data_IF_511602838718
#
_entry.id   IF_511602838718
#
_cell.length_a   1.000
_cell.length_b   1.000
_cell.length_c   1.000
_cell.angle_alpha   90.00
_cell.angle_beta   90.00
_cell.angle_gamma   90.00
#
_symmetry.space_group_name_H-M   'P 1'
#
loop_
_entity.id
_entity.type
_entity.pdbx_description
1 polymer ?
#
# COMPACT_ATOMS: atom_id res chain seq x y z
N UNK A 1 1.83 -37.92 -16.02
CA UNK A 1 1.21 -38.87 -16.65
C UNK A 1 0.11 -39.39 -15.73
N UNK A 2 -0.15 -39.51 -14.48
CA UNK A 2 -1.16 -39.96 -13.40
C UNK A 2 -2.55 -39.09 -13.55
N UNK A 3 -2.26 -37.58 -13.79
CA UNK A 3 -3.62 -37.09 -13.99
C UNK A 3 -4.46 -37.22 -15.35
N UNK A 4 -3.36 -37.86 -16.27
CA UNK A 4 -4.10 -38.04 -18.04
C UNK A 4 -5.30 -39.41 -17.55
N UNK A 5 -4.16 -40.47 -17.13
CA UNK A 5 -5.18 -41.94 -17.07
C UNK A 5 -6.73 -41.66 -16.04
N UNK A 6 -6.59 -40.77 -15.26
CA UNK A 6 -7.63 -40.46 -14.27
C UNK A 6 -8.83 -39.81 -15.02
N UNK A 7 -8.11 -38.98 -15.65
CA UNK A 7 -9.38 -38.33 -16.92
C UNK A 7 -9.71 -39.33 -17.68
N UNK A 8 -9.29 -40.34 -18.69
CA UNK A 8 -9.63 -41.00 -19.04
C UNK A 8 -10.46 -41.91 -18.79
N UNK A 9 -10.49 -42.34 -17.34
CA UNK A 9 -11.09 -43.32 -16.48
C UNK A 9 -12.72 -42.57 -16.26
N UNK A 10 -12.52 -41.50 -16.10
CA UNK A 10 -13.61 -40.46 -15.88
C UNK A 10 -14.72 -40.21 -17.24
N UNK A 11 -13.99 -40.51 -18.45
CA UNK A 11 -15.03 -40.15 -19.38
C UNK A 11 -15.63 -41.69 -20.24
N UNK A 12 -14.72 -42.52 -19.84
CA UNK A 12 -15.32 -44.01 -20.15
C UNK A 12 -16.63 -44.07 -19.12
N UNK A 13 -16.80 -43.62 -17.85
CA UNK A 13 -17.55 -43.97 -17.04
C UNK A 13 -18.75 -43.27 -17.52
N UNK A 14 -18.65 -42.25 -18.16
CA UNK A 14 -20.18 -41.16 -18.47
C UNK A 14 -20.27 -41.74 -20.10
N UNK A 15 -19.45 -42.47 -20.95
CA UNK A 15 -20.06 -42.85 -21.85
C UNK A 15 -21.21 -44.08 -21.69
N UNK A 16 -20.71 -45.14 -20.20
CA UNK A 16 -21.49 -46.10 -20.55
C UNK A 16 -22.56 -45.86 -19.65
N UNK A 17 -23.22 -44.78 -18.65
CA UNK A 17 -23.95 -44.23 -18.22
C UNK A 17 -25.06 -43.59 -19.58
N UNK A 18 -24.87 -43.06 -20.91
CA UNK A 18 -25.79 -42.97 -21.44
C UNK A 18 -26.01 -43.73 -22.41
N UNK A 19 -25.81 -45.01 -22.62
CA UNK A 19 -26.37 -46.47 -23.08
C UNK A 19 -27.20 -46.90 -22.69
N UNK A 20 -27.69 -47.37 -21.45
CA UNK A 20 -28.53 -47.77 -21.02
C UNK A 20 -30.24 -47.58 -20.36
N UNK A 21 -30.50 -46.26 -20.95
CA UNK A 21 -31.97 -45.68 -20.99
C UNK A 21 -32.57 -45.80 -21.89
N UNK A 22 -32.85 -47.06 -22.51
CA UNK A 22 -33.79 -47.06 -23.85
C UNK A 22 -34.27 -48.92 -23.43
N UNK A 23 -35.49 -48.99 -22.66
CA UNK A 23 -36.19 -50.14 -22.50
C UNK A 23 -36.99 -49.89 -21.69
N UNK A 24 -38.51 -49.47 -21.49
CA UNK A 24 -39.54 -49.61 -21.03
C UNK A 24 -40.66 -49.43 -21.21
N UNK A 25 -41.81 -50.31 -21.77
CA UNK A 25 -43.15 -49.86 -21.93
C UNK A 25 -44.68 -49.63 -20.99
N UNK A 26 -45.05 -48.30 -20.96
CA UNK A 26 -46.16 -48.29 -20.67
C UNK A 26 -46.43 -48.49 -19.22
N UNK A 27 -47.08 -47.93 -18.04
CA UNK A 27 -48.22 -47.85 -17.56
C UNK A 27 -48.39 -45.97 -16.97
N UNK A 28 -49.96 -45.87 -16.82
CA UNK A 28 -50.42 -44.08 -16.90
C UNK A 28 -50.84 -44.01 -15.68
N UNK A 29 -49.90 -44.34 -14.35
CA UNK A 29 -50.65 -43.70 -12.86
C UNK A 29 -49.35 -43.67 -12.02
N UNK A 30 -48.08 -43.40 -12.46
CA UNK A 30 -47.24 -43.40 -11.81
C UNK A 30 -46.29 -41.64 -11.90
N UNK A 31 -47.24 -41.39 -13.15
CA UNK A 31 -46.16 -39.84 -14.06
C UNK A 31 -46.24 -38.18 -12.51
N UNK A 32 -47.74 -38.24 -11.88
CA UNK A 32 -47.58 -37.16 -10.46
C UNK A 32 -46.62 -37.03 -9.88
N UNK A 33 -46.15 -38.17 -9.21
CA UNK A 33 -45.32 -38.52 -8.46
C UNK A 33 -43.36 -38.60 -9.00
N UNK A 34 -43.38 -39.26 -10.08
CA UNK A 34 -42.05 -38.76 -10.93
C UNK A 34 -41.96 -37.25 -11.31
N UNK A 35 -43.10 -36.58 -11.62
CA UNK A 35 -42.90 -35.44 -11.59
C UNK A 35 -42.25 -34.41 -10.81
N UNK A 36 -42.82 -34.61 -9.36
CA UNK A 36 -42.88 -34.02 -8.07
C UNK A 36 -41.60 -34.97 -7.86
N UNK A 37 -40.93 -35.49 -7.47
CA UNK A 37 -39.41 -35.96 -7.26
C UNK A 37 -38.48 -35.72 -8.23
N UNK A 38 -39.36 -35.26 -9.75
CA UNK A 38 -38.33 -34.47 -10.66
C UNK A 38 -37.76 -32.59 -10.12
N UNK A 39 -39.15 -32.23 -9.44
CA UNK A 39 -39.37 -31.03 -9.49
C UNK A 39 -38.38 -30.99 -8.05
N UNK A 40 -38.56 -31.82 -7.16
CA UNK A 40 -37.13 -31.78 -5.87
C UNK A 40 -36.19 -31.79 -6.27
N UNK A 41 -35.61 -32.71 -7.01
CA UNK A 41 -34.03 -32.48 -7.30
C UNK A 41 -33.94 -31.34 -8.00
N UNK A 42 -34.68 -31.02 -8.78
CA UNK A 42 -34.65 -29.32 -9.68
C UNK A 42 -34.06 -28.42 -8.78
N UNK A 43 -35.04 -28.31 -7.83
CA UNK A 43 -34.85 -27.55 -6.57
C UNK A 43 -33.49 -27.72 -5.56
N UNK A 44 -33.07 -28.83 -5.42
CA UNK A 44 -31.93 -29.60 -4.72
C UNK A 44 -30.67 -29.44 -5.72
N UNK A 45 -31.01 -29.62 -6.63
CA UNK A 45 -29.69 -29.12 -7.82
C UNK A 45 -29.65 -27.85 -8.17
N UNK A 46 -30.75 -26.50 -7.94
CA UNK A 46 -30.67 -25.55 -7.94
C UNK A 46 -29.99 -24.77 -6.36
N UNK A 47 -30.10 -24.84 -5.28
CA UNK A 47 -29.56 -25.01 -4.04
C UNK A 47 -28.14 -25.08 -3.98
N UNK A 48 -27.76 -26.73 -4.19
CA UNK A 48 -26.48 -26.97 -4.48
C UNK A 48 -25.70 -26.02 -5.76
N UNK A 49 -26.05 -25.53 -6.34
CA UNK A 49 -25.38 -24.74 -7.46
C UNK A 49 -25.42 -23.33 -7.05
N UNK A 50 -26.24 -22.70 -6.13
CA UNK A 50 -26.06 -21.48 -5.46
C UNK A 50 -24.91 -21.46 -4.35
N UNK A 51 -24.91 -22.41 -3.43
CA UNK A 51 -23.97 -23.03 -2.78
C UNK A 51 -22.68 -23.03 -3.13
N UNK A 52 -22.71 -23.80 -4.70
CA UNK A 52 -21.13 -23.40 -5.26
C UNK A 52 -21.05 -22.56 -5.94
N UNK A 53 -21.82 -21.90 -6.28
CA UNK A 53 -21.01 -20.36 -6.76
C UNK A 53 -20.84 -19.28 -5.34
N UNK A 54 -21.60 -19.77 -4.55
CA UNK A 54 -21.14 -19.03 -3.24
C UNK A 54 -19.29 -19.16 -2.48
N UNK A 55 -19.44 -20.59 -2.51
CA UNK A 55 -18.47 -21.53 -2.07
C UNK A 55 -16.98 -21.13 -3.50
N UNK A 56 -17.40 -20.53 -4.51
CA UNK A 56 -16.29 -20.12 -5.74
C UNK A 56 -16.17 -18.59 -5.39
N UNK A 57 -16.75 -17.87 -4.99
CA UNK A 57 -16.64 -16.33 -4.88
C UNK A 57 -15.70 -16.44 -3.56
N UNK A 58 -16.14 -16.96 -2.48
CA UNK A 58 -14.96 -17.06 -1.21
C UNK A 58 -13.79 -17.57 -1.49
N UNK A 59 -13.14 -18.53 -2.36
CA UNK A 59 -12.41 -19.33 -2.68
C UNK A 59 -11.51 -18.57 -3.27
N UNK A 60 -12.22 -17.74 -4.59
CA UNK A 60 -11.35 -16.51 -4.80
C UNK A 60 -10.89 -15.50 -4.45
N UNK A 61 -11.87 -14.94 -3.33
CA UNK A 61 -11.62 -14.06 -2.35
C UNK A 61 -10.36 -14.63 -1.11
N UNK A 62 -10.44 -15.49 -1.02
CA UNK A 62 -9.34 -16.57 -0.03
C UNK A 62 -7.89 -16.64 -0.90
N UNK A 63 -7.83 -16.91 -2.37
CA UNK A 63 -6.98 -16.87 -3.18
C UNK A 63 -6.56 -15.48 -3.16
N UNK A 64 -7.07 -14.66 -3.44
CA UNK A 64 -6.12 -13.39 -3.62
C UNK A 64 -5.60 -12.92 -2.17
N UNK A 65 -6.01 -13.08 -1.05
CA UNK A 65 -5.93 -12.44 0.14
C UNK A 65 -4.32 -13.24 -0.12
N UNK A 66 -4.27 -14.98 -0.25
CA UNK A 66 -3.15 -15.68 0.55
C UNK A 66 -2.05 -15.44 -0.58
N UNK A 67 -2.40 -14.59 -1.63
CA UNK A 67 -1.29 -14.24 -3.00
C UNK A 67 -0.76 -13.10 -2.33
N UNK A 68 -1.41 -11.49 -1.82
CA UNK A 68 -1.46 -10.67 -0.97
C UNK A 68 -0.14 -10.83 0.30
N UNK A 69 -0.26 -11.93 0.70
CA UNK A 69 0.42 -12.31 2.32
C UNK A 69 1.24 -12.57 1.54
N UNK A 70 1.48 -13.85 0.58
CA UNK A 70 2.57 -14.36 -0.05
C UNK A 70 3.58 -12.88 -0.51
N UNK A 71 3.19 -11.88 -1.29
CA UNK A 71 3.43 -10.57 -1.17
C UNK A 71 4.51 -9.78 -0.50
N UNK A 72 3.50 -9.46 0.78
CA UNK A 72 4.09 -8.99 1.70
C UNK A 72 5.34 -9.77 2.66
N UNK A 73 5.17 -11.29 2.51
CA UNK A 73 6.23 -11.85 2.68
C UNK A 73 7.43 -11.83 1.90
N UNK A 74 7.32 -12.08 0.97
CA UNK A 74 8.34 -11.76 0.03
C UNK A 74 9.27 -10.54 0.20
N UNK A 75 8.57 -9.31 0.61
CA UNK A 75 8.97 -7.58 0.61
C UNK A 75 9.54 -7.79 2.19
N UNK A 76 9.16 -8.40 3.22
CA UNK A 76 9.72 -8.92 4.28
C UNK A 76 11.10 -9.29 4.58
N UNK A 77 11.39 -10.97 3.55
CA UNK A 77 12.18 -11.49 3.11
C UNK A 77 13.51 -10.51 3.03
N UNK A 78 12.70 -9.77 1.96
CA UNK A 78 14.19 -8.60 1.29
C UNK A 78 14.61 -7.91 2.17
N UNK A 79 13.67 -7.23 3.24
CA UNK A 79 13.91 -6.25 4.41
C UNK A 79 15.05 -6.93 5.17
N UNK A 80 14.87 -8.05 5.05
CA UNK A 80 15.36 -9.13 6.51
C UNK A 80 17.25 -9.02 5.61
N UNK A 81 16.91 -9.63 4.95
CA UNK A 81 18.52 -9.46 4.02
C UNK A 81 19.17 -8.32 3.98
N UNK A 82 18.33 -7.60 3.86
CA UNK A 82 19.09 -6.07 3.68
C UNK A 82 19.90 -5.72 5.24
N UNK A 83 18.70 -5.71 6.10
CA UNK A 83 18.96 -6.00 7.72
C UNK A 83 20.37 -6.65 7.81
N UNK A 84 20.52 -8.16 7.90
CA UNK A 84 20.97 -9.21 7.75
C UNK A 84 22.60 -8.74 7.01
N UNK A 85 22.87 -8.39 6.22
CA UNK A 85 23.84 -7.34 5.62
C UNK A 85 24.30 -6.59 6.41
N UNK A 86 23.94 -5.06 6.35
CA UNK A 86 24.16 -4.07 7.79
C UNK A 86 24.39 -4.55 8.74
N UNK A 87 24.02 -5.36 9.64
CA UNK A 87 24.56 -6.24 10.59
C UNK A 87 25.75 -6.73 10.39
N UNK A 88 25.99 -7.43 9.60
CA UNK A 88 27.23 -8.05 8.55
C UNK A 88 28.27 -7.29 8.86
N UNK A 89 28.23 -5.79 8.03
CA UNK A 89 29.17 -4.70 7.93
C UNK A 89 29.56 -4.38 9.23
N UNK A 90 28.30 -3.68 10.43
CA UNK A 90 28.72 -3.36 11.42
C UNK A 90 29.41 -4.21 12.43
N UNK A 91 29.48 -5.75 12.18
CA UNK A 91 29.85 -6.65 13.30
C UNK A 91 31.78 -6.30 12.67
N UNK A 92 31.20 -6.53 11.66
CA UNK A 92 33.19 -6.53 11.28
C UNK A 92 33.87 -4.99 11.05
N UNK A 93 32.87 -3.84 11.45
CA UNK A 93 33.33 -2.56 11.44
C UNK A 93 33.61 -2.62 13.33
N UNK A 94 33.04 -3.10 13.77
CA UNK A 94 33.00 -3.44 15.48
C UNK A 94 34.53 -4.29 15.86
N UNK A 95 34.77 -5.41 15.40
CA UNK A 95 35.92 -6.14 15.20
C UNK A 95 37.10 -5.28 14.75
N UNK A 96 36.86 -4.49 14.06
CA UNK A 96 38.39 -4.10 13.59
C UNK A 96 38.16 -2.65 14.50
N UNK A 97 37.48 -2.18 14.97
CA UNK A 97 37.59 -0.80 16.29
C UNK A 97 38.52 -2.06 17.47
N UNK A 98 37.95 -2.74 18.28
CA UNK A 98 38.30 -3.64 18.77
C UNK A 98 39.89 -4.11 19.27
N UNK A 99 40.32 -4.41 17.61
CA UNK A 99 41.25 -4.99 17.16
C UNK A 99 42.72 -3.69 16.89
N UNK A 100 42.71 -2.68 16.65
CA UNK A 100 42.78 -1.37 17.31
C UNK A 100 43.06 -0.93 18.67
N UNK A 101 41.54 -1.09 19.52
CA UNK A 101 42.04 -0.37 21.07
C UNK A 101 42.98 -1.42 21.31
N UNK A 102 42.80 -2.59 21.07
CA UNK A 102 44.15 -3.37 21.79
C UNK A 102 45.45 -3.34 21.39
N UNK A 103 45.92 -2.96 19.76
CA UNK A 103 47.01 -2.75 19.72
C UNK A 103 47.15 -1.34 20.39
N UNK A 104 46.67 -0.57 20.23
CA UNK A 104 46.95 1.35 20.95
C UNK A 104 47.60 0.55 22.43
N UNK A 105 46.65 -0.13 22.99
CA UNK A 105 46.66 -0.11 24.71
C UNK A 105 48.00 -0.77 24.80
N UNK A 106 48.52 -1.87 23.49
CA UNK A 106 50.15 -2.36 23.56
C UNK A 106 51.26 -1.79 23.35
N UNK A 107 50.62 -0.77 22.44
CA UNK A 107 51.47 0.54 22.35
C UNK A 107 52.00 0.91 23.48
N UNK A 108 50.41 1.63 24.22
CA UNK A 108 50.75 2.46 25.04
C UNK A 108 51.77 2.04 26.41
N UNK A 109 51.41 0.66 26.72
CA UNK A 109 52.52 -0.22 27.15
C UNK A 109 53.70 -0.53 26.85
N UNK A 110 54.29 -0.26 26.00
CA UNK A 110 55.40 -0.35 25.25
C UNK A 110 55.74 0.75 25.95
N UNK A 111 55.29 2.22 25.73
CA UNK A 111 55.67 3.49 25.72
C UNK A 111 56.02 3.60 27.10
N UNK A 112 55.22 3.54 28.13
CA UNK A 112 55.25 3.40 29.23
C UNK A 112 56.45 2.80 29.96
N UNK A 113 56.84 1.47 29.40
CA UNK A 113 57.99 0.54 29.61
C UNK A 113 59.23 1.26 29.27
N UNK A 114 58.94 1.75 28.07
CA UNK A 114 60.30 2.42 27.47
C UNK A 114 61.08 3.50 28.22
N UNK A 115 59.64 4.56 28.60
CA UNK A 115 59.88 5.49 29.67
C UNK A 115 59.90 5.22 31.01
N UNK A 116 59.52 4.52 31.60
CA UNK A 116 60.23 4.26 33.14
C UNK A 116 62.12 3.53 32.94
N UNK A 117 62.38 3.02 31.91
CA UNK A 117 63.63 2.64 31.54
C UNK A 117 64.28 3.71 31.62
N UNK A 118 64.09 4.87 30.72
CA UNK A 118 64.55 6.14 30.77
C UNK A 118 64.67 7.21 31.87
N UNK A 119 63.82 7.15 31.98
CA UNK A 119 63.59 7.61 34.04
C UNK A 119 64.78 7.03 34.53
N UNK A 120 65.08 5.28 34.67
CA UNK A 120 65.74 4.75 35.46
C UNK A 120 67.14 4.86 35.04
N UNK A 121 67.76 5.10 34.10
CA UNK A 121 69.00 6.02 33.49
C UNK A 121 69.14 7.10 33.80
N UNK A 122 68.18 8.23 33.57
CA UNK A 122 68.68 9.49 34.05
C UNK A 122 68.73 9.77 35.29
N UNK A 123 67.99 8.43 36.45
CA UNK A 123 68.62 8.69 37.32
C UNK A 123 69.59 8.17 38.03
N UNK A 124 70.20 7.25 37.44
CA UNK A 124 71.60 6.90 37.72
C UNK A 124 72.88 7.36 36.93
N UNK A 125 72.03 8.08 35.67
CA UNK A 125 73.35 9.26 35.28
C UNK A 125 73.86 10.37 36.38
N UNK A 126 72.54 10.97 36.95
CA UNK A 126 72.74 11.93 37.84
C UNK A 126 73.11 11.48 38.91
N UNK A 127 73.24 10.20 39.70
CA UNK A 127 73.50 9.48 40.70
C UNK A 127 74.95 9.03 40.25
N UNK A 128 75.93 8.87 39.30
CA UNK A 128 77.10 8.73 38.61
C UNK A 128 77.80 9.89 38.86
N UNK A 129 77.02 11.32 38.05
CA UNK A 129 77.53 12.53 37.90
C UNK A 129 77.84 13.14 39.56
N UNK A 130 76.78 12.87 40.77
CA UNK A 130 77.24 13.39 42.11
C UNK A 130 77.57 13.05 42.62
N UNK A 131 78.47 11.87 42.58
CA UNK A 131 79.03 10.85 42.99
C UNK A 131 80.56 11.34 42.79
N UNK A 132 80.56 11.31 41.48
CA UNK A 132 81.96 11.81 41.28
C UNK A 132 82.21 13.02 41.62
N UNK A 133 81.39 13.87 41.39
CA UNK A 133 81.56 15.24 42.03
C UNK A 133 82.01 15.25 43.69
N UNK A 134 81.32 14.41 44.13
CA UNK A 134 81.71 14.63 45.55
C UNK A 134 83.06 13.93 46.18
N UNK A 135 83.04 12.85 45.22
CA UNK A 135 84.85 11.85 45.25
C UNK A 135 86.05 13.25 44.87
N UNK A 136 85.61 14.26 44.43
CA UNK A 136 86.42 15.28 43.76
C UNK A 136 86.91 16.30 44.58
N UNK A 137 86.37 16.58 45.73
CA UNK A 137 86.12 17.64 46.86
C UNK A 137 86.60 17.31 48.35
N UNK A 138 87.81 18.06 48.52
CA UNK A 138 88.06 17.50 49.76
C UNK A 138 87.64 18.45 50.50
N UNK A 139 86.29 19.12 50.92
CA UNK A 139 85.49 20.19 51.71
C UNK A 139 84.47 19.94 52.34
N UNK A 140 83.76 19.15 53.37
CA UNK A 140 82.87 18.87 53.58
C UNK A 140 81.31 19.96 53.60
N UNK A 141 81.61 21.21 53.79
CA UNK A 141 80.51 21.90 54.43
C UNK A 141 80.30 22.79 52.66
N UNK A 142 81.30 23.24 51.70
CA UNK A 142 80.77 23.62 50.36
C UNK A 142 80.35 22.29 49.58
N UNK A 143 80.58 21.36 49.39
CA UNK A 143 79.78 20.18 49.04
C UNK A 143 78.08 19.93 48.97
N UNK A 144 77.96 20.50 50.39
CA UNK A 144 76.84 20.00 50.86
C UNK A 144 75.82 21.35 50.70
N UNK A 145 76.42 22.40 50.80
CA UNK A 145 75.50 23.93 50.29
C UNK A 145 75.31 23.53 48.67
N UNK A 146 76.54 23.20 47.65
CA UNK A 146 76.25 23.02 46.36
C UNK A 146 75.07 21.81 45.97
N UNK A 147 75.35 20.57 46.69
CA UNK A 147 73.81 19.43 46.44
C UNK A 147 72.58 20.00 47.05
N UNK A 148 72.26 20.88 48.12
CA UNK A 148 71.22 21.54 48.59
C UNK A 148 70.62 22.58 47.62
N UNK A 149 71.62 23.46 46.96
CA UNK A 149 71.50 24.52 45.99
C UNK A 149 71.20 24.12 44.74
N UNK A 150 71.83 22.89 44.14
CA UNK A 150 71.40 22.11 43.23
C UNK A 150 70.05 20.88 43.29
N UNK A 151 69.90 20.62 44.51
CA UNK A 151 68.29 20.13 44.80
C UNK A 151 67.38 21.18 44.39
N UNK A 152 67.42 22.42 45.41
CA UNK A 152 66.61 23.96 45.42
C UNK A 152 66.36 23.55 44.06
N UNK A 153 67.48 23.91 43.08
CA UNK A 153 66.79 24.51 41.48
C UNK A 153 66.26 23.41 40.67
N UNK A 154 66.82 22.09 41.02
CA UNK A 154 66.29 21.11 40.29
C UNK A 154 64.36 21.21 40.69
N UNK A 155 63.79 21.46 41.81
CA UNK A 155 62.82 21.45 42.68
C UNK A 155 62.35 22.97 41.94
N UNK A 156 62.65 23.49 41.70
CA UNK A 156 62.41 24.86 40.97
C UNK A 156 62.13 25.13 39.54
N UNK A 157 62.97 23.97 39.20
CA UNK A 157 63.10 23.76 37.40
C UNK A 157 61.77 23.09 37.35
N UNK A 158 61.35 21.73 38.28
CA UNK A 158 60.13 20.71 37.73
C UNK A 158 58.89 21.14 38.31
N UNK A 159 58.72 22.64 39.25
CA UNK A 159 57.78 23.39 39.53
C UNK A 159 57.23 24.41 38.42
N UNK A 160 58.75 25.43 37.66
CA UNK A 160 58.27 25.73 37.08
C UNK A 160 58.08 24.71 35.43
N UNK A 161 58.54 23.95 35.12
CA UNK A 161 57.78 22.73 33.81
C UNK A 161 56.49 22.48 34.37
N UNK A 162 55.79 22.07 35.58
CA UNK A 162 54.78 21.74 35.95
C UNK A 162 53.88 22.73 35.60
N UNK A 163 54.13 24.39 35.77
CA UNK A 163 53.23 25.74 35.86
C UNK A 163 53.00 25.83 34.21
N UNK A 164 54.23 25.44 33.52
CA UNK A 164 54.09 25.77 32.06
C UNK A 164 53.16 24.77 31.34
N UNK A 165 53.19 23.18 31.85
CA UNK A 165 52.02 21.96 31.34
C UNK A 165 50.55 22.39 31.62
N UNK A 166 50.91 22.75 32.45
CA UNK A 166 49.43 23.70 33.78
C UNK A 166 48.86 24.53 32.86
N UNK A 167 49.60 25.72 32.63
CA UNK A 167 49.30 26.79 31.70
C UNK A 167 48.98 26.21 29.89
N UNK A 168 49.62 25.35 29.49
CA UNK A 168 49.38 24.47 28.42
C UNK A 168 47.92 23.72 28.26
N UNK A 169 47.96 22.91 29.27
CA UNK A 169 46.74 22.20 29.37
C UNK A 169 45.22 22.96 29.72
N UNK A 170 45.49 24.07 30.28
CA UNK A 170 44.19 25.00 30.57
C UNK A 170 44.07 25.91 29.01
N UNK A 171 44.95 26.19 27.89
CA UNK A 171 44.84 26.82 26.90
C UNK A 171 44.46 25.58 25.85
N UNK A 172 44.48 24.51 26.14
CA UNK A 172 44.23 23.24 25.27
C UNK A 172 42.98 22.95 25.82
N UNK A 173 42.34 23.43 27.11
CA UNK A 173 41.03 22.82 27.24
C UNK A 173 40.07 24.05 26.77
N UNK A 174 40.56 25.40 27.25
CA UNK A 174 39.93 26.35 26.27
C UNK A 174 39.67 26.22 25.24
N UNK A 175 40.86 25.80 23.98
CA UNK A 175 40.43 25.70 22.86
C UNK A 175 39.46 24.54 22.53
N UNK A 176 39.99 23.68 23.37
CA UNK A 176 38.87 22.47 23.11
C UNK A 176 36.97 23.17 23.00
N UNK A 177 37.01 23.79 24.84
CA UNK A 177 35.20 23.74 24.84
C UNK A 177 35.06 25.20 23.84
N UNK A 178 35.92 26.01 23.36
CA UNK A 178 35.73 26.80 21.79
C UNK A 178 35.35 26.35 20.81
N UNK A 179 36.22 25.59 20.19
CA UNK A 179 35.46 24.48 19.36
C UNK A 179 34.33 23.27 19.88
N UNK A 180 34.20 22.86 20.58
CA UNK A 180 32.89 21.92 20.90
C UNK A 180 31.49 22.82 20.87
N UNK A 181 31.79 24.24 21.50
CA UNK A 181 30.87 25.32 21.24
C UNK A 181 30.42 25.46 20.46
N UNK A 182 31.27 25.91 19.36
CA UNK A 182 31.22 26.13 17.41
C UNK A 182 31.14 24.88 17.09
N UNK A 183 31.09 23.84 17.10
CA UNK A 183 29.90 22.39 16.52
C UNK A 183 29.05 22.22 17.11
N UNK A 184 28.39 22.51 18.31
CA UNK A 184 27.46 22.81 18.83
C UNK A 184 26.38 23.42 18.73
N UNK A 185 26.80 24.40 18.01
CA UNK A 185 26.09 26.09 17.47
C UNK A 185 25.92 25.61 16.03
N UNK A 186 26.86 25.26 15.32
CA UNK A 186 26.57 24.52 13.80
C UNK A 186 25.71 23.42 13.57
N UNK A 187 26.10 22.50 14.41
CA UNK A 187 24.79 21.07 14.75
C UNK A 187 23.27 22.05 14.95
N UNK A 188 23.39 22.63 15.91
CA UNK A 188 22.46 23.00 15.83
C UNK A 188 21.38 23.80 14.92
N UNK A 189 22.09 24.94 14.51
CA UNK A 189 21.63 25.57 13.52
C UNK A 189 21.71 24.57 12.16
N UNK A 190 22.25 23.43 11.60
CA UNK A 190 22.11 22.73 10.80
C UNK A 190 20.74 21.85 11.37
N UNK A 191 19.88 21.23 12.51
CA UNK A 191 19.10 20.74 12.54
C UNK A 191 17.56 21.62 12.63
N UNK A 192 18.18 22.70 13.23
CA UNK A 192 16.71 24.17 12.46
C UNK A 192 16.28 24.09 11.52
N UNK A 193 17.73 24.22 10.23
CA UNK A 193 17.28 24.52 9.07
C UNK A 193 17.10 23.26 8.09
N UNK A 194 17.17 22.08 8.37
CA UNK A 194 16.71 21.07 8.48
C UNK A 194 14.95 20.70 8.70
N UNK A 195 14.89 20.82 10.02
CA UNK A 195 13.91 20.94 10.43
C UNK A 195 12.54 21.71 9.88
N UNK A 196 12.94 22.84 9.27
CA UNK A 196 12.13 23.75 9.24
C UNK A 196 11.93 23.32 7.68
N UNK A 197 12.81 22.94 6.81
CA UNK A 197 13.32 22.52 5.26
C UNK A 197 12.00 21.15 5.34
N UNK A 198 11.93 20.17 5.96
CA UNK A 198 11.07 19.29 6.37
C UNK A 198 9.68 19.56 6.67
N UNK A 199 9.70 20.30 7.61
CA UNK A 199 8.23 21.05 7.79
C UNK A 199 7.29 21.61 6.72
N UNK A 200 8.28 22.27 5.77
CA UNK A 200 7.96 22.60 4.55
C UNK A 200 7.73 21.98 3.69
N UNK A 201 8.72 20.76 3.59
CA UNK A 201 7.94 19.62 2.80
C UNK A 201 6.56 19.19 2.87
N UNK A 202 7.03 18.57 4.42
CA UNK A 202 5.61 17.79 4.81
C UNK A 202 4.57 19.01 4.47
N UNK A 203 4.38 20.36 5.16
CA UNK A 203 3.09 20.75 4.78
C UNK A 203 2.66 21.14 3.10
N UNK A 204 3.78 21.07 2.64
CA UNK A 204 3.36 20.96 0.66
C UNK A 204 2.60 19.83 0.45
N UNK A 205 3.38 18.58 0.50
CA UNK A 205 3.24 17.05 0.63
C UNK A 205 1.57 17.07 1.04
N UNK A 206 1.03 17.83 2.09
CA UNK A 206 -0.06 17.41 2.63
C UNK A 206 -1.48 18.40 2.20
N UNK A 207 -0.83 19.42 1.19
CA UNK A 207 -1.65 20.39 0.72
C UNK A 207 -2.14 19.66 -0.87
N UNK A 208 -1.14 19.38 -1.25
CA UNK A 208 -0.96 18.53 -2.13
C UNK A 208 -1.77 17.21 -2.35
N UNK A 209 -1.67 16.31 -0.96
CA UNK A 209 -2.68 15.27 -1.06
C UNK A 209 -4.05 15.96 -1.14
N UNK A 210 -4.37 16.51 -0.55
CA UNK A 210 -5.58 17.29 0.13
C UNK A 210 -6.23 17.83 -1.10
N UNK A 211 -5.83 18.44 -2.39
CA UNK A 211 -5.89 18.57 -3.43
C UNK A 211 -6.40 17.57 -4.34
N UNK A 212 -5.78 16.57 -4.09
CA UNK A 212 -5.86 15.37 -5.08
C UNK A 212 -7.17 14.68 -4.70
N UNK A 213 -7.58 14.89 -3.06
CA UNK A 213 -8.28 13.94 -2.70
C UNK A 213 -9.66 14.95 -2.94
N UNK A 214 -9.51 16.11 -3.25
CA UNK A 214 -10.56 17.13 -3.63
C UNK A 214 -11.13 16.57 -5.30
N UNK A 215 -9.90 16.66 -6.08
CA UNK A 215 -9.81 15.47 -7.32
C UNK A 215 -10.92 14.68 -7.03
N UNK A 216 -10.12 13.56 -6.85
CA UNK A 216 -10.90 12.06 -6.87
C UNK A 216 -12.48 12.62 -6.20
N UNK A 217 -12.60 13.69 -5.26
CA UNK A 217 -14.03 13.76 -4.94
C UNK A 217 -14.84 14.35 -6.27
N UNK A 218 -14.29 14.94 -6.29
CA UNK A 218 -15.00 15.85 -8.22
C UNK A 218 -14.95 14.83 -9.06
N UNK A 219 -14.34 14.18 -9.23
CA UNK A 219 -14.41 13.17 -10.28
C UNK A 219 -15.66 12.13 -10.34
N UNK A 220 -15.66 11.34 -8.72
CA UNK A 220 -16.86 10.29 -8.51
C UNK A 220 -18.03 11.30 -8.37
N UNK A 221 -17.57 12.61 -7.78
CA UNK A 221 -19.54 12.80 -8.26
C UNK A 221 -20.05 13.21 -9.29
N UNK A 222 -18.68 13.59 -10.23
CA UNK A 222 -18.97 14.01 -12.12
C UNK A 222 -19.77 12.16 -12.80
N UNK A 223 -18.79 11.62 -11.88
CA UNK A 223 -19.35 10.07 -12.79
C UNK A 223 -20.48 9.93 -12.57
N UNK A 224 -21.16 9.69 -10.70
CA UNK A 224 -21.89 9.70 -10.52
C UNK A 224 -23.57 10.74 -11.03
N UNK A 225 -23.73 12.16 -11.05
CA UNK A 225 -23.82 12.55 -11.80
C UNK A 225 -24.16 12.53 -13.47
N UNK A 226 -23.31 11.95 -14.16
CA UNK A 226 -23.24 11.22 -15.56
C UNK A 226 -24.16 10.33 -15.59
N UNK A 227 -23.88 9.19 -14.92
CA UNK A 227 -24.99 8.56 -14.38
C UNK A 227 -26.11 8.44 -14.40
N UNK A 228 -26.11 9.01 -13.39
CA UNK A 228 -28.07 9.13 -12.85
C UNK A 228 -28.31 10.00 -14.26
N UNK A 229 -27.91 11.14 -14.75
CA UNK A 229 -28.31 12.09 -16.15
C UNK A 229 -28.72 10.73 -17.28
N UNK A 230 -27.72 10.06 -17.40
CA UNK A 230 -28.27 9.18 -18.33
C UNK A 230 -29.26 8.14 -18.24
N UNK A 231 -29.40 7.26 -16.83
CA UNK A 231 -30.60 6.89 -16.35
C UNK A 231 -32.02 7.56 -16.52
N UNK A 232 -32.07 8.58 -16.32
CA UNK A 232 -32.90 10.01 -16.33
C UNK A 232 -33.54 10.01 -17.31
N UNK A 233 -32.51 9.65 -18.48
CA UNK A 233 -32.81 10.09 -19.68
C UNK A 233 -33.45 8.71 -20.65
N UNK A 234 -32.79 7.77 -20.03
CA UNK A 234 -33.29 6.49 -20.47
C UNK A 234 -34.95 5.88 -20.29
N UNK A 235 -34.77 6.48 -18.87
CA UNK A 235 -36.51 6.57 -17.80
C UNK A 235 -37.25 7.56 -18.75
N UNK A 236 -37.39 8.38 -19.35
CA UNK A 236 -37.66 9.17 -19.86
C UNK A 236 -38.48 8.95 -21.41
N UNK A 237 -37.50 8.46 -21.96
CA UNK A 237 -37.58 7.25 -23.56
C UNK A 237 -39.02 6.53 -23.12
N UNK A 238 -38.33 5.42 -22.32
CA UNK A 238 -39.00 4.76 -21.92
C UNK A 238 -40.82 4.78 -21.92
N UNK A 239 -40.56 5.79 -20.73
CA UNK A 239 -41.66 6.56 -20.52
C UNK A 239 -42.59 6.97 -21.89
N UNK A 240 -41.69 7.50 -22.73
CA UNK A 240 -42.42 7.97 -23.79
C UNK A 240 -42.99 7.49 -24.93
N UNK A 241 -41.97 5.78 -25.10
CA UNK A 241 -42.16 5.33 -25.48
C UNK A 241 -43.54 4.27 -25.00
N UNK A 242 -43.88 3.97 -24.09
CA UNK A 242 -44.80 3.91 -23.82
C UNK A 242 -45.96 3.94 -23.59
N UNK A 243 -46.04 5.76 -23.73
CA UNK A 243 -47.08 6.49 -23.98
C UNK A 243 -47.31 6.52 -25.87
N UNK A 244 -46.49 6.23 -26.62
CA UNK A 244 -46.67 6.10 -28.18
C UNK A 244 -47.15 4.40 -28.09
N UNK A 245 -47.13 3.98 -27.98
CA UNK A 245 -47.98 2.40 -27.66
C UNK A 245 -48.64 1.97 -27.68
N UNK A 246 -49.16 2.85 -25.93
CA UNK A 246 -50.67 3.39 -25.86
C UNK A 246 -51.77 3.77 -26.61
N UNK A 247 -51.09 4.62 -27.34
CA UNK A 247 -51.66 5.86 -28.46
C UNK A 247 -51.78 4.99 -29.61
N UNK A 248 -51.23 4.59 -29.96
CA UNK A 248 -51.05 3.40 -31.51
C UNK A 248 -52.10 2.26 -31.31
N UNK A 249 -52.14 1.26 -29.52
CA UNK A 249 -53.20 0.55 -29.44
C UNK A 249 -54.64 1.46 -29.51
N UNK A 250 -54.71 2.42 -28.78
CA UNK A 250 -55.75 3.46 -28.91
C UNK A 250 -56.57 3.92 -30.23
N UNK A 251 -55.50 3.82 -31.23
CA UNK A 251 -56.12 3.92 -32.74
C UNK A 251 -56.60 2.82 -33.76
N UNK A 252 -56.09 1.35 -32.78
CA UNK A 252 -56.61 0.76 -33.12
C UNK A 252 -57.75 -0.36 -33.00
N UNK A 253 -58.10 -0.27 -31.52
CA UNK A 253 -59.20 -0.45 -30.58
C UNK A 253 -60.25 0.84 -31.04
N UNK A 254 -61.34 0.33 -30.85
CA UNK A 254 -62.54 1.58 -31.10
C UNK A 254 -62.59 1.61 -29.30
N UNK A 255 -63.39 2.89 -29.56
CA UNK A 255 -63.35 3.36 -27.89
C UNK A 255 -64.76 2.52 -27.92
N UNK A 256 -65.74 2.28 -28.66
CA UNK A 256 -66.77 1.28 -28.51
C UNK A 256 -66.56 -0.07 -27.74
N UNK A 257 -65.86 -0.46 -29.10
CA UNK A 257 -64.97 -1.77 -28.10
C UNK A 257 -64.53 -2.44 -26.84
N UNK A 258 -63.41 -1.07 -26.72
CA UNK A 258 -62.98 -1.32 -25.11
C UNK A 258 -64.18 -1.63 -24.23
N UNK A 259 -65.01 -0.35 -24.41
CA UNK A 259 -66.28 -0.28 -23.20
C UNK A 259 -66.79 -1.56 -23.38
N UNK A 260 -67.51 -2.04 -24.56
CA UNK A 260 -67.90 -3.27 -24.53
C UNK A 260 -67.86 -4.38 -24.01
N UNK A 261 -65.93 -4.70 -24.13
CA UNK A 261 -65.37 -5.61 -23.76
C UNK A 261 -65.44 -5.81 -22.21
N UNK A 262 -65.02 -4.05 -21.38
CA UNK A 262 -65.55 -3.52 -20.05
C UNK A 262 -66.64 -4.39 -19.75
N UNK A 263 -67.69 -3.97 -20.25
CA UNK A 263 -69.23 -4.46 -19.65
C UNK A 263 -69.39 -5.80 -20.08
N UNK A 264 -68.70 -6.14 -20.84
CA UNK A 264 -69.32 -7.96 -20.94
C UNK A 264 -68.49 -8.52 -19.44
N UNK A 265 -67.03 -8.25 -19.40
CA UNK A 265 -66.50 -8.79 -18.22
C UNK A 265 -66.58 -8.06 -17.20
N UNK A 266 -67.59 -7.43 -16.97
CA UNK A 266 -67.86 -6.18 -15.74
C UNK A 266 -66.34 -5.67 -14.96
N UNK A 267 -65.55 -5.20 -15.74
CA UNK A 267 -64.43 -4.94 -14.98
C UNK A 267 -64.57 -3.60 -15.78
N UNK A 268 -64.12 -2.02 -14.67
CA UNK A 268 -63.50 -1.14 -15.31
C UNK A 268 -62.63 -1.09 -16.67
N UNK A 269 -62.74 0.21 -17.73
CA UNK A 269 -62.27 0.19 -18.56
C UNK A 269 -60.56 0.53 -18.32
N UNK A 270 -60.40 0.89 -17.32
CA UNK A 270 -59.30 1.30 -16.68
C UNK A 270 -58.43 0.13 -16.08
N UNK A 271 -59.05 -1.46 -15.02
CA UNK A 271 -58.75 -2.29 -14.89
C UNK A 271 -58.45 -3.02 -16.17
N UNK A 272 -59.00 -3.10 -16.99
CA UNK A 272 -58.97 -3.79 -18.50
C UNK A 272 -57.79 -3.27 -19.26
N UNK A 273 -57.43 -1.94 -19.24
CA UNK A 273 -56.18 -1.52 -19.93
C UNK A 273 -54.68 -2.10 -18.90
N UNK A 274 -55.33 -2.13 -17.54
CA UNK A 274 -53.76 -2.24 -16.54
C UNK A 274 -53.96 -4.39 -17.45
N UNK A 275 -54.68 -4.86 -17.43
CA UNK A 275 -54.80 -6.26 -17.41
C UNK A 275 -54.15 -6.59 -19.15
N UNK A 276 -54.42 -5.20 -20.27
CA UNK A 276 -53.98 -5.39 -21.26
C UNK A 276 -52.12 -5.05 -21.50
N UNK A 277 -52.15 -4.17 -20.66
CA UNK A 277 -50.42 -3.94 -20.47
C UNK A 277 -49.79 -5.45 -20.19
N UNK A 278 -49.21 -5.93 -21.23
CA UNK A 278 -48.20 -6.48 -21.63
C UNK A 278 -47.14 -5.93 -21.09
N UNK A 279 -46.43 -6.33 -19.98
CA UNK A 279 -45.20 -5.80 -19.25
C UNK A 279 -44.36 -6.87 -20.51
N UNK A 280 -43.66 -6.09 -21.38
CA UNK A 280 -42.54 -6.42 -22.53
C UNK A 280 -41.63 -6.82 -21.41
N UNK A 281 -41.61 -8.14 -21.15
CA UNK A 281 -40.58 -8.94 -20.96
C UNK A 281 -38.86 -8.75 -21.39
N UNK A 282 -38.94 -8.24 -22.89
CA UNK A 282 -37.53 -7.58 -23.56
C UNK A 282 -37.14 -6.82 -23.30
N UNK A 283 -38.06 -5.57 -22.89
CA UNK A 283 -37.73 -4.22 -22.81
C UNK A 283 -37.48 -3.86 -21.42
N UNK A 284 -37.37 -4.86 -20.42
CA UNK A 284 -37.47 -5.32 -19.10
C UNK A 284 -35.94 -5.57 -18.87
N UNK A 285 -36.12 -6.58 -19.49
CA UNK A 285 -34.66 -7.23 -19.33
C UNK A 285 -33.66 -6.50 -20.19
N UNK A 286 -33.82 -5.64 -20.91
CA UNK A 286 -33.21 -4.61 -21.86
C UNK A 286 -32.33 -3.64 -21.23
N UNK A 287 -33.31 -2.76 -20.22
CA UNK A 287 -32.84 -2.07 -19.29
C UNK A 287 -31.96 -2.47 -18.07
N UNK A 288 -32.53 -3.71 -17.41
CA UNK A 288 -31.82 -4.35 -16.33
C UNK A 288 -30.29 -4.96 -16.66
N UNK A 289 -29.61 -4.92 -18.14
CA UNK A 289 -28.39 -4.96 -18.97
C UNK A 289 -28.01 -3.93 -18.74
N UNK A 290 -28.42 -2.53 -19.51
CA UNK A 290 -27.94 -1.43 -19.45
C UNK A 290 -27.80 -0.99 -17.99
N UNK A 291 -28.32 -1.11 -16.33
CA UNK A 291 -28.24 -1.23 -15.62
C UNK A 291 -26.32 -1.65 -15.20
N UNK A 292 -26.61 -2.70 -15.45
CA UNK A 292 -25.19 -3.72 -14.80
C UNK A 292 -23.82 -3.11 -16.10
N UNK A 293 -24.28 -2.65 -17.05
CA UNK A 293 -23.13 -1.65 -18.12
C UNK A 293 -22.70 -0.66 -16.89
N UNK A 294 -23.73 -0.02 -16.40
CA UNK A 294 -23.43 1.10 -16.00
C UNK A 294 -22.42 1.01 -14.38
N UNK A 295 -23.06 0.25 -13.95
CA UNK A 295 -22.50 -0.01 -13.02
C UNK A 295 -20.57 -0.75 -12.68
N UNK A 296 -20.46 -1.68 -13.87
CA UNK A 296 -19.45 -2.39 -14.14
C UNK A 296 -18.59 -1.01 -14.86
N UNK A 297 -19.10 0.08 -15.37
CA UNK A 297 -18.67 1.74 -16.07
C UNK A 297 -17.94 2.26 -14.78
N UNK A 298 -19.03 2.78 -13.40
CA UNK A 298 -18.92 3.21 -12.29
C UNK A 298 -17.34 2.35 -11.74
N UNK A 299 -17.53 1.49 -11.46
CA UNK A 299 -15.96 0.32 -11.19
C UNK A 299 -15.19 0.00 -11.94
N UNK A 300 -15.05 0.65 -13.38
CA UNK A 300 -13.81 0.60 -13.92
C UNK A 300 -13.40 2.03 -14.07
N UNK A 301 -14.07 3.28 -13.76
CA UNK A 301 -13.33 4.79 -13.35
C UNK A 301 -13.11 4.72 -11.55
N UNK A 302 -13.81 3.82 -10.97
CA UNK A 302 -13.07 3.33 -9.17
C UNK A 302 -11.62 2.74 -9.65
N UNK A 303 -11.44 1.82 -10.18
CA UNK A 303 -9.93 1.31 -10.72
C UNK A 303 -9.09 2.13 -11.10
N UNK A 304 -9.60 2.99 -12.24
CA UNK A 304 -8.81 4.14 -12.82
C UNK A 304 -8.43 5.31 -12.09
N UNK A 305 -8.76 5.37 -10.80
CA UNK A 305 -8.34 6.84 -9.77
C UNK A 305 -8.02 5.83 -9.23
N UNK A 306 -8.08 4.79 -8.27
CA UNK A 306 -6.89 3.99 -7.70
C UNK A 306 -5.64 3.57 -8.08
N UNK A 307 -5.56 3.30 -9.85
CA UNK A 307 -4.70 2.95 -10.24
C UNK A 307 -3.19 4.07 -10.32
N UNK A 308 -2.00 3.92 -10.05
CA UNK A 308 -1.14 4.58 -10.59
C UNK A 308 -1.04 5.19 -11.83
N UNK A 309 -0.39 6.30 -12.00
CA UNK A 309 -0.16 6.67 -13.71
C UNK A 309 0.34 5.98 -14.45
N UNK A 310 -0.11 6.44 -15.99
CA UNK A 310 -1.09 7.32 -16.45
C UNK A 310 -2.64 7.01 -16.50
N UNK A 311 -3.42 7.61 -15.55
CA UNK A 311 -5.25 7.46 -15.61
C UNK A 311 -5.74 8.31 -16.64
N UNK A 312 -5.19 9.76 -16.88
CA UNK A 312 -5.67 10.31 -17.03
C UNK A 312 -5.96 10.84 -18.69
N UNK A 313 -6.23 9.95 -19.47
CA UNK A 313 -6.27 9.65 -20.76
C UNK A 313 -7.12 9.11 -20.40
N UNK A 314 -7.50 7.34 -20.52
CA UNK A 314 -7.99 6.26 -20.02
C UNK A 314 -9.52 7.04 -19.25
N UNK A 315 -9.46 7.80 -18.43
CA UNK A 315 -10.30 9.15 -17.67
C UNK A 315 -11.41 9.30 -18.80
N UNK A 316 -10.54 9.89 -18.90
CA UNK A 316 -11.34 11.11 -20.38
C UNK A 316 -11.64 10.33 -21.22
N UNK A 317 -11.33 9.30 -21.90
CA UNK A 317 -11.98 8.56 -23.07
C UNK A 317 -13.17 7.63 -22.49
N UNK A 318 -13.22 7.13 -21.37
CA UNK A 318 -14.74 6.73 -20.46
C UNK A 318 -15.38 7.34 -20.32
N UNK A 319 -14.70 8.84 -20.26
CA UNK A 319 -16.22 10.05 -19.48
C UNK A 319 -16.73 10.35 -21.12
N UNK A 320 -15.46 10.67 -22.20
CA UNK A 320 -16.49 10.59 -23.52
C UNK A 320 -17.60 9.76 -23.79
N UNK A 321 -17.14 8.36 -23.92
CA UNK A 321 -17.76 7.37 -24.39
C UNK A 321 -19.28 7.47 -23.76
N UNK A 322 -19.15 8.05 -22.28
CA UNK A 322 -20.97 8.52 -21.19
C UNK A 322 -21.00 9.34 -21.57
N UNK A 323 -20.54 10.70 -22.52
CA UNK A 323 -20.99 11.71 -22.70
C UNK A 323 -21.85 11.29 -23.86
N UNK A 324 -21.34 10.72 -24.93
CA UNK A 324 -21.48 10.38 -26.87
C UNK A 324 -22.67 9.83 -26.12
N UNK A 325 -22.79 8.75 -25.12
CA UNK A 325 -24.04 7.57 -25.03
C UNK A 325 -25.42 8.68 -24.06
N UNK A 326 -25.26 9.65 -23.73
CA UNK A 326 -26.00 10.60 -23.39
C UNK A 326 -26.72 11.53 -24.33
N UNK A 327 -25.41 11.90 -25.22
CA UNK A 327 -25.83 12.17 -26.94
C UNK A 327 -26.99 11.46 -27.39
N UNK A 328 -26.34 10.35 -28.00
CA UNK A 328 -27.63 9.90 -28.59
C UNK A 328 -28.72 9.78 -27.88
N UNK A 329 -28.94 9.52 -26.58
CA UNK A 329 -30.24 9.17 -25.90
C UNK A 329 -31.15 10.58 -25.61
N UNK A 330 -30.11 11.71 -25.97
CA UNK A 330 -31.29 12.86 -26.18
C UNK A 330 -31.49 12.93 -27.73
N UNK A 331 -30.98 12.41 -28.40
CA UNK A 331 -31.31 12.71 -29.81
C UNK A 331 -32.50 11.73 -29.63
N UNK A 332 -32.55 10.60 -29.60
CA UNK A 332 -33.23 9.34 -29.73
C UNK A 332 -34.46 9.87 -28.67
N UNK A 333 -34.53 10.42 -27.57
CA UNK A 333 -35.96 11.08 -26.91
C UNK A 333 -36.42 12.33 -27.97
N UNK A 334 -35.46 13.55 -28.20
CA UNK A 334 -35.74 14.29 -28.92
C UNK A 334 -36.55 13.68 -30.62
N UNK A 335 -36.54 12.88 -31.08
CA UNK A 335 -36.99 11.98 -32.16
C UNK A 335 -38.52 11.87 -31.96
N UNK A 336 -38.46 10.70 -30.55
CA UNK A 336 -39.57 10.14 -30.21
C UNK A 336 -41.00 11.40 -29.94
N UNK A 337 -40.31 12.64 -29.24
CA UNK A 337 -41.17 13.41 -28.61
C UNK A 337 -41.50 14.76 -30.53
N UNK A 338 -40.33 14.44 -31.06
CA UNK A 338 -41.26 15.13 -32.46
C UNK A 338 -42.44 13.87 -32.96
N UNK A 339 -42.48 12.78 -32.97
CA UNK A 339 -43.56 12.21 -33.65
C UNK A 339 -44.68 11.76 -32.55
N UNK A 340 -44.87 12.31 -31.67
CA UNK A 340 -45.73 12.40 -30.41
C UNK A 340 -46.56 14.27 -30.36
N UNK A 341 -46.07 15.34 -31.15
CA UNK A 341 -46.52 16.57 -31.45
C UNK A 341 -46.94 16.15 -32.65
#
# INVERSE_FOLDING_TARGET
QQEKEDLQGKLKLREHLSQTAGKSEATPALSKNSDLEMKQLQCKLKNSNNEINKQSTTIKSLKNEVQEKEERVRELQAKISRLERDLSMKRHLIEDLRSRLKANQENEKTFNETLESLERKVLLSCYWLICSFISGLPYLPISFYHITAFCLSADIFQELKLNNLESKMIETEYAMTELEATASQQLQGLAKQTGQALETVQKKLLLTNDKVEEFMTFVKALTRELQQSVQELRTKIKRAKKMEEVRACKKGLSQESVQLAASILNVSTTDLEEILEVEDDEETAKTKMEFEKDKEWLQYIQKLLEAQFPFASPLMDAILEKLNEKKKLIEEYSSLMKHTV
#
